data_IF_269392809007
#
_entry.id   IF_269392809007
#
_cell.length_a   1.000
_cell.length_b   1.000
_cell.length_c   1.000
_cell.angle_alpha   90.00
_cell.angle_beta   90.00
_cell.angle_gamma   90.00
#
_symmetry.space_group_name_H-M   'P 1'
#
loop_
_entity.id
_entity.type
_entity.pdbx_description
1 polymer ?
#
# COMPACT_ATOMS: atom_id res chain seq x y z
N UNK A 1 -16.51 7.28 22.23
CA UNK A 1 -15.61 7.46 21.50
C UNK A 1 -15.02 5.93 21.00
N UNK A 2 -14.23 6.03 19.70
CA UNK A 2 -14.01 5.27 19.02
C UNK A 2 -12.50 4.63 20.02
N UNK A 3 -12.40 3.48 20.32
CA UNK A 3 -11.71 2.98 20.49
C UNK A 3 -10.29 3.14 19.89
N UNK A 4 -9.09 3.45 21.04
CA UNK A 4 -7.59 4.06 19.98
C UNK A 4 -6.92 2.60 19.49
N UNK A 5 -6.51 2.30 18.33
CA UNK A 5 -5.23 1.08 18.14
C UNK A 5 -4.50 0.83 18.98
N UNK A 6 -4.18 -0.21 19.39
CA UNK A 6 -3.11 -0.98 19.81
C UNK A 6 -1.49 -1.02 19.22
N UNK A 7 -2.36 -1.23 17.52
CA UNK A 7 -1.16 -0.95 16.51
C UNK A 7 -1.51 -1.00 15.21
N UNK A 8 -1.03 -0.47 14.63
CA UNK A 8 -1.10 0.13 13.12
C UNK A 8 -0.06 -0.66 12.26
N UNK A 9 -0.92 -1.62 11.04
CA UNK A 9 -0.10 -1.85 9.94
C UNK A 9 -0.92 -1.07 8.67
N UNK A 10 0.20 -0.27 8.03
CA UNK A 10 -0.17 0.30 6.86
C UNK A 10 -0.01 -0.08 5.64
N UNK A 11 -0.54 -0.27 4.40
CA UNK A 11 -0.11 -0.34 3.12
C UNK A 11 0.74 0.77 2.58
N UNK A 12 1.63 0.58 1.65
CA UNK A 12 2.31 1.63 1.15
C UNK A 12 1.56 2.35 -0.16
N UNK A 13 1.41 1.69 -1.13
CA UNK A 13 1.70 2.45 -2.70
C UNK A 13 -0.12 3.14 -2.67
N UNK A 14 -0.72 4.04 -2.72
CA UNK A 14 -1.54 5.10 -2.57
C UNK A 14 -2.55 5.08 -0.90
N UNK A 15 -1.68 4.44 -0.22
CA UNK A 15 -1.97 4.82 1.12
C UNK A 15 -0.99 5.88 1.89
N UNK A 16 0.21 5.65 1.90
CA UNK A 16 1.51 6.69 2.45
C UNK A 16 2.21 7.20 0.93
N UNK A 17 2.38 6.73 0.26
CA UNK A 17 2.82 7.36 -1.27
C UNK A 17 2.08 7.62 -2.39
N UNK A 18 2.89 8.48 -2.84
CA UNK A 18 2.25 8.00 -4.89
C UNK A 18 2.64 7.18 -5.15
N UNK A 19 2.13 5.78 -5.54
CA UNK A 19 2.69 4.73 -6.13
C UNK A 19 2.38 4.95 -7.62
N UNK A 20 1.93 5.64 -7.88
CA UNK A 20 0.94 5.93 -9.67
C UNK A 20 2.33 6.60 -10.52
N UNK A 21 3.09 7.35 -10.06
CA UNK A 21 4.06 7.79 -11.31
C UNK A 21 5.08 6.79 -11.34
N UNK A 22 5.52 5.68 -10.74
CA UNK A 22 6.49 4.67 -11.47
C UNK A 22 5.71 3.75 -11.84
N UNK A 23 4.60 3.46 -11.31
CA UNK A 23 3.26 2.51 -12.31
C UNK A 23 3.42 3.37 -13.85
N UNK A 24 3.30 4.39 -14.48
CA UNK A 24 3.04 5.34 -15.27
C UNK A 24 4.56 4.96 -16.09
N UNK A 25 5.63 4.98 -15.51
CA UNK A 25 6.45 5.32 -15.99
C UNK A 25 7.08 3.77 -16.61
N UNK A 26 6.92 2.85 -15.75
CA UNK A 26 7.01 1.43 -15.94
C UNK A 26 6.34 1.24 -17.14
N UNK A 27 4.93 1.41 -16.94
CA UNK A 27 3.68 0.94 -18.43
C UNK A 27 3.91 1.49 -19.43
N UNK A 28 4.64 2.34 -19.34
CA UNK A 28 5.28 3.86 -20.43
C UNK A 28 6.35 3.09 -21.32
N UNK A 29 7.25 2.55 -20.26
CA UNK A 29 8.48 1.87 -20.92
C UNK A 29 8.24 1.14 -21.82
N UNK A 30 7.22 0.15 -20.86
CA UNK A 30 7.01 -1.58 -21.81
C UNK A 30 6.13 -0.99 -23.32
N UNK A 31 5.24 -0.07 -23.37
CA UNK A 31 4.47 0.09 -24.35
C UNK A 31 5.66 0.70 -25.80
N UNK A 32 6.25 1.90 -25.08
CA UNK A 32 6.92 2.35 -26.18
C UNK A 32 7.95 1.01 -26.93
N UNK A 33 8.36 0.17 -25.88
CA UNK A 33 8.97 -1.01 -26.34
C UNK A 33 8.71 -1.66 -27.58
N UNK A 34 7.31 -2.17 -27.30
CA UNK A 34 5.86 -3.26 -28.05
C UNK A 34 5.16 -1.84 -29.02
N UNK A 35 6.02 -0.66 -29.53
CA UNK A 35 5.30 0.23 -30.76
C UNK A 35 3.62 0.54 -29.99
N UNK A 36 3.30 0.49 -28.81
CA UNK A 36 1.87 0.81 -28.26
C UNK A 36 1.67 2.09 -28.00
N UNK A 37 0.29 2.58 -27.71
CA UNK A 37 0.34 3.90 -27.32
C UNK A 37 0.64 3.95 -25.67
N UNK A 38 1.40 5.59 -25.59
CA UNK A 38 1.35 5.66 -24.12
C UNK A 38 0.36 5.98 -23.52
N UNK A 39 -0.01 5.60 -22.25
CA UNK A 39 -0.92 6.03 -21.31
C UNK A 39 -0.60 7.11 -20.46
N UNK A 40 -1.29 8.03 -20.25
CA UNK A 40 -0.83 9.18 -19.51
C UNK A 40 -1.73 8.26 -17.80
N UNK A 41 -1.50 9.53 -16.72
CA UNK A 41 -1.96 9.30 -15.77
C UNK A 41 -3.62 8.68 -15.91
N UNK A 42 -4.70 9.46 -16.07
CA UNK A 42 -6.17 9.39 -16.08
C UNK A 42 -6.33 7.70 -16.76
N UNK A 43 -5.80 7.55 -18.09
CA UNK A 43 -5.48 6.22 -18.01
C UNK A 43 -5.27 4.96 -17.38
N UNK A 44 -4.23 5.22 -16.70
CA UNK A 44 -3.69 4.52 -16.00
C UNK A 44 -4.07 4.21 -15.04
N UNK A 45 -4.80 5.33 -14.24
CA UNK A 45 -6.03 4.77 -12.99
C UNK A 45 -7.27 4.30 -13.86
N UNK A 46 -7.61 4.65 -15.24
CA UNK A 46 -8.64 3.97 -14.91
C UNK A 46 -8.95 2.18 -15.69
N UNK A 47 -7.44 2.10 -16.16
CA UNK A 47 -7.46 1.06 -16.80
C UNK A 47 -6.38 -0.06 -15.98
N UNK A 48 -5.51 0.25 -14.39
CA UNK A 48 -4.54 -0.56 -13.98
C UNK A 48 -5.77 -0.52 -12.55
N UNK A 49 -6.48 -1.78 -13.06
CA UNK A 49 -7.25 -2.48 -11.46
C UNK A 49 -6.83 -3.19 -11.30
N UNK A 50 -6.12 -4.57 -11.71
CA UNK A 50 -5.84 -6.06 -11.32
C UNK A 50 -4.35 -5.88 -11.37
N UNK A 51 -3.93 -6.72 -10.81
CA UNK A 51 -2.59 -7.47 -10.51
C UNK A 51 -1.86 -7.25 -11.72
N UNK A 52 -0.82 -6.67 -12.27
CA UNK A 52 0.08 -6.77 -13.36
C UNK A 52 0.35 -8.24 -13.80
N UNK A 53 0.56 -9.27 -13.10
CA UNK A 53 0.03 -10.72 -13.35
C UNK A 53 -1.22 -11.22 -14.32
N UNK A 54 -2.37 -10.02 -14.09
CA UNK A 54 -3.85 -10.61 -14.70
C UNK A 54 -3.97 -9.66 -15.83
N UNK A 55 -3.69 -8.45 -16.32
CA UNK A 55 -3.82 -7.30 -16.93
C UNK A 55 -2.44 -7.37 -18.10
N UNK A 56 -1.16 -8.05 -17.89
CA UNK A 56 0.03 -8.15 -18.77
C UNK A 56 -0.02 -9.00 -19.98
N UNK A 57 -0.44 -10.10 -19.80
CA UNK A 57 -0.95 -11.05 -20.75
C UNK A 57 -2.37 -10.33 -21.57
N UNK A 58 -3.25 -9.98 -21.05
CA UNK A 58 -4.35 -9.02 -22.09
C UNK A 58 -3.23 -7.80 -22.65
N UNK A 59 -2.70 -7.08 -22.49
CA UNK A 59 -1.75 -6.00 -22.99
C UNK A 59 -0.89 -6.23 -24.09
N UNK A 60 -0.34 -7.33 -23.72
CA UNK A 60 1.13 -7.72 -24.10
C UNK A 60 1.14 -9.16 -25.36
N UNK A 61 -0.18 -10.04 -24.90
CA UNK A 61 -0.46 -11.55 -25.41
C UNK A 61 0.83 -12.04 -24.63
N UNK A 62 1.32 -13.47 -25.57
CA UNK A 62 2.53 -14.35 -25.56
C UNK A 62 3.74 -13.21 -24.99
N UNK A 63 3.74 -12.12 -25.40
CA UNK A 63 4.81 -11.44 -24.83
C UNK A 63 5.09 -10.74 -23.24
N UNK A 64 3.81 -11.28 -22.65
CA UNK A 64 3.41 -10.27 -21.02
C UNK A 64 4.81 -10.77 -20.53
N UNK A 65 5.87 -11.12 -20.78
CA UNK A 65 6.47 -11.62 -19.57
C UNK A 65 7.89 -10.66 -19.54
N UNK A 66 8.30 -10.29 -21.15
CA UNK A 66 9.37 -9.38 -21.42
C UNK A 66 8.83 -8.18 -20.96
N UNK A 67 7.23 -7.84 -21.48
CA UNK A 67 7.26 -6.35 -21.01
C UNK A 67 6.83 -5.82 -19.22
N UNK A 68 6.24 -7.25 -18.51
CA UNK A 68 6.70 -7.09 -16.74
C UNK A 68 8.17 -6.46 -16.64
N UNK A 69 9.01 -7.90 -17.19
CA UNK A 69 11.04 -7.33 -17.31
C UNK A 69 11.24 -5.95 -17.49
N UNK A 70 10.84 -5.50 -18.52
CA UNK A 70 11.21 -4.06 -18.71
C UNK A 70 10.07 -3.40 -17.59
N UNK A 71 8.91 -3.08 -17.71
CA UNK A 71 8.38 -2.61 -16.32
C UNK A 71 8.85 -2.36 -15.10
N UNK A 72 9.24 -3.23 -14.43
CA UNK A 72 9.80 -3.69 -13.61
C UNK A 72 11.58 -2.96 -13.92
N UNK A 73 12.14 -3.35 -14.69
CA UNK A 73 13.55 -2.29 -15.20
C UNK A 73 13.29 -0.84 -14.60
N UNK A 74 12.57 -0.60 -15.38
CA UNK A 74 11.92 1.24 -15.41
C UNK A 74 11.58 1.65 -13.82
N UNK A 75 10.90 0.96 -13.19
CA UNK A 75 10.03 1.45 -12.74
C UNK A 75 11.36 1.31 -11.13
N UNK A 76 12.21 0.22 -10.84
CA UNK A 76 13.12 0.08 -10.02
C UNK A 76 14.51 1.44 -10.87
N UNK A 77 14.41 1.70 -11.60
CA UNK A 77 15.48 3.12 -12.30
C UNK A 77 14.81 4.26 -11.81
N UNK A 78 13.27 4.73 -11.90
CA UNK A 78 13.05 5.65 -11.77
C UNK A 78 12.30 5.91 -10.25
N UNK A 79 11.70 4.80 -9.80
CA UNK A 79 10.97 4.95 -8.40
C UNK A 79 11.43 6.00 -7.08
N UNK A 80 12.84 5.86 -6.97
CA UNK A 80 13.15 7.03 -5.82
C UNK A 80 13.25 8.48 -6.62
N UNK A 81 12.68 8.70 -7.57
CA UNK A 81 13.30 10.07 -8.50
C UNK A 81 11.86 10.57 -8.42
N UNK A 82 10.72 9.97 -8.68
CA UNK A 82 9.68 10.01 -8.98
C UNK A 82 8.76 9.89 -7.67
N UNK A 83 9.06 9.35 -6.63
CA UNK A 83 8.88 8.80 -5.33
C UNK A 83 8.26 10.32 -4.63
N UNK A 84 6.99 10.37 -4.28
CA UNK A 84 6.26 11.26 -3.63
C UNK A 84 5.40 11.06 -2.06
N UNK A 85 5.51 11.33 -1.35
CA UNK A 85 4.36 10.97 0.28
C UNK A 85 2.97 11.68 -0.21
N UNK A 86 2.06 11.07 0.18
CA UNK A 86 0.92 11.02 0.11
C UNK A 86 0.59 12.32 1.11
N UNK A 87 -0.65 13.35 0.42
CA UNK A 87 -0.86 14.66 1.50
C UNK A 87 -1.16 13.78 3.04
N UNK A 88 -0.27 14.71 4.24
CA UNK A 88 -0.59 14.36 5.45
C UNK A 88 -0.01 13.04 5.97
N UNK A 89 0.58 11.91 5.14
CA UNK A 89 1.66 10.78 5.21
C UNK A 89 2.03 10.97 6.41
N UNK A 90 3.44 11.93 6.30
CA UNK A 90 4.13 12.26 7.03
C UNK A 90 3.70 13.03 8.24
N UNK A 91 2.69 13.51 8.22
CA UNK A 91 1.91 13.51 9.86
C UNK A 91 1.37 12.80 10.43
N UNK A 92 0.83 11.92 9.72
CA UNK A 92 0.22 10.39 10.52
C UNK A 92 1.28 9.66 10.82
N UNK A 93 2.40 9.57 10.34
CA UNK A 93 3.02 8.54 10.58
C UNK A 93 3.74 9.02 12.16
N UNK A 94 4.03 10.58 12.07
CA UNK A 94 4.32 11.00 13.39
C UNK A 94 3.53 11.36 14.32
N UNK A 95 2.66 11.26 14.46
CA UNK A 95 1.39 11.21 15.03
C UNK A 95 1.29 9.51 15.78
N UNK A 96 1.60 8.51 15.19
CA UNK A 96 1.68 7.09 15.64
C UNK A 96 2.65 6.65 16.46
N UNK A 97 4.31 7.47 16.03
CA UNK A 97 5.35 7.24 16.57
C UNK A 97 5.59 7.52 17.64
N UNK A 98 6.42 6.30 18.30
CA UNK A 98 6.67 6.16 20.04
C UNK A 98 5.58 6.55 20.81
N UNK A 99 4.13 6.13 20.09
CA UNK A 99 2.82 5.76 20.73
C UNK A 99 2.38 4.14 20.50
N UNK A 100 2.59 3.66 19.14
CA UNK A 100 1.89 2.65 18.76
C UNK A 100 3.06 1.94 18.13
N UNK A 101 3.22 0.53 18.59
CA UNK A 101 3.68 -0.43 17.22
C UNK A 101 3.11 0.02 15.79
N UNK A 102 4.27 -0.13 14.86
CA UNK A 102 3.54 -0.07 13.25
C UNK A 102 4.64 -0.30 12.41
N UNK A 103 4.04 -1.23 11.30
CA UNK A 103 4.54 -1.78 10.57
C UNK A 103 4.02 -1.27 9.17
N UNK A 104 4.39 -2.02 7.93
CA UNK A 104 4.14 -1.95 6.62
C UNK A 104 3.78 -3.67 6.25
N UNK A 105 2.14 -3.29 5.43
CA UNK A 105 2.88 -4.84 4.63
C UNK A 105 2.11 -4.46 3.39
N UNK A 106 2.72 -4.54 1.99
CA UNK A 106 2.35 -4.13 0.46
C UNK A 106 2.61 -5.27 -0.38
N UNK A 107 1.83 -5.12 -1.69
CA UNK A 107 2.29 -6.04 -2.44
C UNK A 107 3.28 -5.56 -3.54
N UNK A 108 3.76 -4.37 -3.31
CA UNK A 108 5.17 -3.60 -3.67
C UNK A 108 6.02 -4.77 -3.21
N UNK A 109 7.55 -4.79 -4.40
CA UNK A 109 8.64 -5.81 -3.79
C UNK A 109 9.32 -5.54 -3.10
N UNK A 110 9.23 -5.97 -1.96
CA UNK A 110 10.22 -6.42 -0.47
C UNK A 110 11.65 -5.40 -1.23
N UNK A 111 12.20 -5.64 -1.77
CA UNK A 111 13.49 -4.36 -1.67
C UNK A 111 12.55 -3.47 -2.46
N UNK A 112 12.27 -3.02 -2.93
CA UNK A 112 11.84 -1.42 -3.61
C UNK A 112 10.84 -0.65 -2.10
N UNK A 113 10.36 -1.35 -1.65
CA UNK A 113 9.23 -0.94 -0.10
C UNK A 113 10.37 -0.09 0.66
N UNK A 114 11.23 -1.64 1.06
CA UNK A 114 13.06 -1.23 1.98
C UNK A 114 13.01 0.15 1.43
N UNK A 115 13.60 -0.08 0.28
CA UNK A 115 14.56 1.70 -0.59
C UNK A 115 13.76 2.79 -0.34
N UNK A 116 12.88 2.40 -0.88
CA UNK A 116 11.85 3.46 -0.50
C UNK A 116 11.36 4.25 1.14
N UNK A 117 11.18 3.57 1.74
CA UNK A 117 11.07 3.93 3.23
C UNK A 117 12.37 4.32 3.80
N UNK A 118 13.66 4.10 3.34
CA UNK A 118 14.96 4.39 3.83
C UNK A 118 14.91 5.99 2.77
N UNK A 119 14.36 6.61 1.50
CA UNK A 119 14.74 6.96 1.28
C UNK A 119 14.27 8.69 1.87
N UNK A 120 13.04 7.87 2.42
CA UNK A 120 11.93 8.64 2.69
C UNK A 120 12.49 9.39 4.51
N UNK A 121 13.24 8.41 4.94
CA UNK A 121 13.83 8.58 6.39
C UNK A 121 12.29 7.86 7.34
N UNK A 122 11.38 7.05 6.72
CA UNK A 122 10.19 6.55 7.72
C UNK A 122 10.78 5.25 8.13
N UNK A 123 11.60 4.25 7.36
CA UNK A 123 11.59 3.38 8.01
C UNK A 123 12.30 2.86 9.56
N UNK A 124 12.81 4.21 10.20
CA UNK A 124 12.77 4.25 11.90
C UNK A 124 11.44 4.25 12.57
N UNK A 125 10.33 4.27 11.88
CA UNK A 125 9.11 4.44 12.29
C UNK A 125 8.66 2.94 12.63
N UNK A 126 9.11 2.24 11.65
CA UNK A 126 8.03 0.87 10.94
C UNK A 126 9.14 -0.32 12.20
N UNK A 127 8.51 -0.93 12.70
CA UNK A 127 9.13 -2.42 12.69
C UNK A 127 9.47 -3.21 11.71
N UNK A 128 8.30 -4.12 10.97
CA UNK A 128 8.06 -5.00 10.02
C UNK A 128 8.28 -3.80 9.02
N UNK A 129 8.71 -4.24 7.73
CA UNK A 129 8.72 -3.61 6.70
C UNK A 129 8.36 -4.72 5.20
N UNK A 130 7.08 -5.61 4.97
CA UNK A 130 7.16 -6.63 4.53
C UNK A 130 6.34 -6.24 3.12
N UNK A 131 6.99 -7.01 1.68
CA UNK A 131 6.54 -6.59 1.26
C UNK A 131 5.88 -7.80 -0.03
N UNK A 132 6.04 -7.75 -1.29
CA UNK A 132 5.47 -8.75 -1.90
C UNK A 132 6.78 -9.70 -2.29
N UNK A 133 6.33 -11.10 -2.08
CA UNK A 133 7.56 -12.26 -1.95
C UNK A 133 8.64 -12.40 -0.47
N UNK A 134 8.22 -11.29 0.72
CA UNK A 134 8.72 -12.04 1.72
C UNK A 134 7.96 -13.02 2.60
N UNK A 135 6.49 -13.08 2.34
CA UNK A 135 5.40 -14.13 3.37
C UNK A 135 5.36 -15.14 2.43
N UNK A 136 4.49 -16.88 2.14
CA UNK A 136 4.15 -17.71 1.29
C UNK A 136 3.19 -17.18 0.38
N UNK A 137 2.38 -16.13 0.73
CA UNK A 137 1.59 -15.75 -0.06
C UNK A 137 1.63 -13.85 0.13
N UNK A 138 0.72 -13.04 -1.09
CA UNK A 138 0.81 -11.69 -1.16
C UNK A 138 -0.79 -11.08 -0.38
N UNK A 139 -0.91 -10.29 -0.23
CA UNK A 139 -2.58 -9.66 -0.29
C UNK A 139 -3.49 -10.39 -1.56
N UNK A 140 -5.04 -10.50 -1.48
CA UNK A 140 -5.16 -10.31 -0.33
C UNK A 140 -5.03 -11.51 0.67
N UNK A 141 -3.93 -12.35 0.77
CA UNK A 141 -3.78 -13.59 1.91
C UNK A 141 -3.26 -12.64 2.90
N UNK A 142 -3.75 -12.92 4.43
CA UNK A 142 -3.10 -12.72 5.77
C UNK A 142 -2.13 -13.10 6.11
N UNK A 143 -1.57 -13.78 5.02
CA UNK A 143 -0.18 -14.47 5.44
C UNK A 143 0.72 -13.02 5.60
N UNK A 144 1.20 -12.16 4.93
CA UNK A 144 2.00 -10.58 4.92
C UNK A 144 1.23 -9.91 6.22
N UNK A 145 0.42 -9.85 6.41
CA UNK A 145 0.11 -9.39 7.86
C UNK A 145 0.42 -10.42 9.04
N UNK A 146 0.58 -11.78 8.93
CA UNK A 146 0.57 -12.64 10.49
C UNK A 146 1.93 -12.60 10.27
N UNK A 147 3.15 -12.38 9.49
CA UNK A 147 4.43 -11.89 9.65
C UNK A 147 4.97 -10.81 10.26
N UNK A 148 4.04 -9.80 9.70
CA UNK A 148 4.09 -8.76 10.65
C UNK A 148 4.19 -8.50 11.74
N UNK A 149 2.63 -9.15 12.18
CA UNK A 149 2.26 -9.26 13.70
C UNK A 149 3.35 -9.89 14.70
N UNK A 150 3.50 -11.34 13.68
CA UNK A 150 4.77 -11.81 14.89
C UNK A 150 5.92 -11.27 14.71
N UNK A 151 6.37 -10.24 14.16
CA UNK A 151 7.67 -9.09 13.81
C UNK A 151 7.80 -8.42 15.19
N UNK A 152 6.17 -7.55 15.39
CA UNK A 152 5.60 -7.32 16.57
C UNK A 152 5.64 -7.49 18.30
N UNK A 153 5.66 -8.86 18.13
CA UNK A 153 5.31 -9.83 19.45
C UNK A 153 3.58 -9.74 19.65
N UNK A 154 2.66 -9.65 18.36
CA UNK A 154 1.56 -9.52 18.48
C UNK A 154 0.47 -10.51 18.32
N UNK A 155 -0.33 -10.71 18.80
CA UNK A 155 -1.54 -11.49 17.93
C UNK A 155 -2.67 -10.87 17.33
N UNK A 156 -3.18 -11.49 16.32
CA UNK A 156 -4.12 -10.72 15.40
C UNK A 156 -5.59 -10.01 16.55
N UNK A 157 -6.06 -8.87 16.57
CA UNK A 157 -7.28 -9.11 17.20
C UNK A 157 -7.86 -7.57 16.31
N UNK A 158 -8.90 -6.89 16.78
CA UNK A 158 -10.16 -5.84 15.81
C UNK A 158 -9.52 -4.89 16.64
N UNK A 159 -8.54 -4.45 17.64
CA UNK A 159 -8.12 -3.73 18.03
C UNK A 159 -6.59 -2.95 17.05
N UNK A 160 -6.24 -3.98 16.44
CA UNK A 160 -5.49 -3.55 15.30
C UNK A 160 -5.53 -3.39 14.46
N UNK A 161 -5.05 -1.82 13.58
CA UNK A 161 -5.71 -1.12 12.59
C UNK A 161 -5.02 -1.57 11.43
N UNK A 162 -5.47 -2.44 9.95
CA UNK A 162 -4.85 -2.39 9.05
C UNK A 162 -5.51 -0.98 7.81
N UNK A 163 -4.79 -0.42 7.72
CA UNK A 163 -4.72 1.01 6.56
C UNK A 163 -4.32 0.69 5.21
N UNK A 164 -5.48 0.91 3.99
CA UNK A 164 -5.04 0.53 2.81
C UNK A 164 -5.94 1.47 2.48
N UNK A 165 -6.03 1.66 1.08
CA UNK A 165 -6.50 1.99 0.14
C UNK A 165 -7.67 1.59 -0.74
N UNK A 166 -7.45 -0.09 -1.05
CA UNK A 166 -8.26 -0.95 -1.69
C UNK A 166 -9.36 -1.92 -1.56
N UNK A 167 -10.10 -2.34 -1.68
CA UNK A 167 -11.07 -3.42 -1.48
C UNK A 167 -9.83 -4.77 -1.09
N UNK A 168 -8.77 -4.51 -1.84
CA UNK A 168 -8.01 -6.04 -1.29
C UNK A 168 -7.06 -6.14 -0.01
N UNK A 169 -6.93 -4.73 0.35
CA UNK A 169 -6.74 -4.62 1.45
C UNK A 169 -7.41 -4.80 2.95
N UNK A 170 -9.05 -3.93 2.43
CA UNK A 170 -9.96 -4.72 3.46
C UNK A 170 -10.40 -6.21 3.34
N UNK A 171 -9.99 -6.89 2.69
CA UNK A 171 -10.55 -8.34 2.42
C UNK A 171 -8.70 -9.09 3.21
N UNK A 172 -7.55 -8.74 3.26
CA UNK A 172 -6.50 -8.75 3.78
C UNK A 172 -6.75 -8.70 5.17
N UNK A 173 -7.03 -7.39 5.66
CA UNK A 173 -7.48 -7.18 7.09
C UNK A 173 -8.04 -7.96 7.79
N UNK A 174 -9.70 -8.26 7.02
CA UNK A 174 -10.68 -8.79 7.86
C UNK A 174 -9.97 -10.81 8.17
N UNK A 175 -9.35 -11.05 6.48
CA UNK A 175 -8.55 -12.42 6.47
C UNK A 175 -8.01 -12.33 7.93
N UNK A 176 -7.30 -11.43 8.38
CA UNK A 176 -6.00 -11.76 9.46
C UNK A 176 -7.04 -11.40 11.13
N UNK A 177 -8.47 -11.19 10.88
CA UNK A 177 -9.31 -10.98 12.23
C UNK A 177 -8.42 -8.92 12.85
N UNK A 178 -8.16 -7.95 11.87
CA UNK A 178 -7.99 -6.96 12.31
C UNK A 178 -8.98 -6.54 11.89
N UNK A 179 -8.97 -4.49 12.27
CA UNK A 179 -10.41 -3.55 11.64
C UNK A 179 -9.47 -3.10 10.46
N UNK A 180 -10.58 -3.48 9.53
CA UNK A 180 -9.91 -2.56 7.84
C UNK A 180 -10.65 -1.68 8.03
N UNK A 181 -9.50 -0.63 8.10
CA UNK A 181 -9.62 0.79 8.29
C UNK A 181 -9.29 1.12 6.28
N UNK A 182 -9.96 1.98 5.40
CA UNK A 182 -10.20 2.37 4.23
C UNK A 182 -9.32 3.89 4.23
N UNK A 183 -8.52 4.21 3.55
CA UNK A 183 -7.90 5.73 3.62
C UNK A 183 -8.54 6.18 1.90
N UNK A 184 -9.32 6.99 1.58
CA UNK A 184 -9.30 7.71 0.43
C UNK A 184 -10.99 7.31 0.38
N UNK A 185 -11.36 7.34 -1.04
CA UNK A 185 -12.54 6.88 -1.53
C UNK A 185 -13.06 5.74 -2.09
N UNK A 186 -11.57 5.03 -2.34
CA UNK A 186 -11.09 4.20 -3.13
C UNK A 186 -12.09 4.00 -4.67
N UNK A 187 -12.21 4.75 -5.53
CA UNK A 187 -12.89 5.14 -6.25
C UNK A 187 -12.04 4.51 -7.40
N UNK A 188 -10.99 4.46 -7.91
CA UNK A 188 -10.34 3.74 -8.86
C UNK A 188 -10.80 2.21 -8.88
N UNK A 189 -11.18 1.60 -7.10
CA UNK A 189 -11.04 0.38 -7.31
C UNK A 189 -13.10 -0.12 -6.38
N UNK A 190 -13.66 0.71 -7.54
CA UNK A 190 -15.17 0.54 -7.55
C UNK A 190 -15.94 1.56 -6.62
N UNK A 191 -15.24 2.14 -5.53
CA UNK A 191 -15.60 2.91 -4.53
C UNK A 191 -16.03 2.57 -3.23
N UNK A 192 -16.00 3.21 -2.01
CA UNK A 192 -16.05 3.05 -0.81
C UNK A 192 -16.99 1.91 -0.34
N UNK A 193 -18.11 1.45 -0.92
CA UNK A 193 -19.42 0.72 -0.66
C UNK A 193 -19.12 -1.42 -1.25
N UNK A 194 -17.95 -0.80 -1.75
CA UNK A 194 -17.24 -2.33 -2.41
C UNK A 194 -16.52 -2.78 -1.54
N UNK A 195 -15.77 -1.73 -0.91
CA UNK A 195 -14.50 -2.58 -0.15
C UNK A 195 -14.76 -3.22 1.32
N UNK A 196 -16.25 -2.83 1.80
CA UNK A 196 -16.32 -3.25 3.10
C UNK A 196 -15.46 -3.56 4.22
N UNK A 197 -14.99 -1.67 4.29
CA UNK A 197 -13.92 -0.91 5.53
C UNK A 197 -15.18 -1.04 6.48
N UNK A 198 -14.50 -1.30 7.85
CA UNK A 198 -14.78 -1.23 9.25
C UNK A 198 -14.41 0.52 9.47
N UNK A 199 -13.80 0.91 8.72
CA UNK A 199 -13.78 2.51 9.04
C UNK A 199 -13.17 3.42 8.13
N UNK A 200 -13.29 4.12 7.81
CA UNK A 200 -12.22 5.22 6.56
C UNK A 200 -12.24 6.72 7.38
N UNK A 201 -11.33 6.81 6.42
CA UNK A 201 -10.64 8.36 6.33
C UNK A 201 -10.57 8.78 5.27
N UNK A 202 -10.92 9.92 5.15
CA UNK A 202 -10.99 10.71 3.95
C UNK A 202 -9.08 10.52 3.17
N UNK A 203 -8.29 11.33 3.82
CA UNK A 203 -6.91 11.54 3.76
C UNK A 203 -6.01 11.28 4.84
N UNK A 204 -4.84 10.65 4.96
CA UNK A 204 -3.44 10.77 5.75
C UNK A 204 -3.85 11.89 6.86
N UNK A 205 -4.51 12.91 6.28
CA UNK A 205 -4.52 13.91 7.55
C UNK A 205 -5.86 14.03 8.67
N UNK A 206 -6.45 13.41 8.36
CA UNK A 206 -7.76 13.01 8.94
C UNK A 206 -7.28 11.69 10.10
N UNK A 207 -6.65 10.60 8.99
CA UNK A 207 -5.94 10.11 10.19
C UNK A 207 -5.35 10.53 11.02
N UNK A 208 -4.20 11.56 10.78
CA UNK A 208 -3.29 12.17 11.87
C UNK A 208 -4.21 12.79 13.41
N UNK A 209 -5.13 13.57 12.71
CA UNK A 209 -5.73 14.29 13.72
C UNK A 209 -6.16 12.93 14.67
N UNK A 210 -7.29 11.75 14.46
CA UNK A 210 -7.60 11.01 15.03
C UNK A 210 -6.51 10.34 16.35
N UNK A 211 -5.29 10.21 15.23
CA UNK A 211 -4.44 9.61 16.29
C UNK A 211 -3.32 10.43 17.23
N UNK A 212 -3.60 12.09 16.79
CA UNK A 212 -3.08 12.66 17.42
C UNK A 212 -4.17 13.25 19.32
N UNK A 213 -5.65 12.36 18.77
CA UNK A 213 -6.24 12.75 19.29
C UNK A 213 -6.60 11.97 20.74
N UNK A 214 -5.72 10.22 20.58
CA UNK A 214 -5.63 9.45 21.28
C UNK A 214 -4.44 9.76 22.47
N UNK A 215 -5.91 9.66 23.54
CA UNK A 215 -4.97 9.72 24.82
C UNK A 215 -4.06 8.63 25.38
N UNK A 216 -2.73 8.75 25.26
CA UNK A 216 -2.09 8.18 26.28
C UNK A 216 -3.01 6.70 27.30
N UNK A 217 -2.97 5.71 27.17
CA UNK A 217 -3.56 4.74 27.94
C UNK A 217 -2.62 5.12 29.21
N UNK A 218 -2.95 5.07 29.97
CA UNK A 218 -2.18 5.26 31.64
C UNK A 218 -1.59 4.57 32.10
#
# INVERSE_FOLDING_TARGET
MKEAPRAILFDWDNTLVDGWAAIEAGLNAAFREFGLPQWDRAQVLANVRRALRESFPELFGAEWERARDIFYAEVRACHLQVLQPMPGAAAAIEAGAGRLPMGVVSNKQGPLLRAEAVHLGWDRHFGPLIGAGDAAADKPSPAPIFMALESLGLSPAPDIWYVGDTALDMQAARAAGLRAVLMGDAAHDGGIATTGADQVFANCHDLAIALSSLVKPA
#
